data_IF_582209463834
#
_entry.id   IF_582209463834
#
_cell.length_a   1.000
_cell.length_b   1.000
_cell.length_c   1.000
_cell.angle_alpha   90.00
_cell.angle_beta   90.00
_cell.angle_gamma   90.00
#
_symmetry.space_group_name_H-M   'P 1'
#
loop_
_entity.id
_entity.type
_entity.pdbx_description
1 polymer ?
#
# COMPACT_ATOMS: atom_id res chain seq x y z
N UNK A 1 -21.85 -3.02 8.25
CA UNK A 1 -20.74 -4.07 8.10
C UNK A 1 -20.44 -5.35 7.57
N UNK A 2 -21.64 -5.82 8.28
CA UNK A 2 -21.80 -7.69 8.58
C UNK A 2 -21.19 -7.65 7.10
N UNK A 3 -21.59 -7.35 5.58
CA UNK A 3 -21.37 -7.82 4.17
C UNK A 3 -20.09 -8.18 3.97
N UNK A 4 -18.93 -7.12 5.03
CA UNK A 4 -17.49 -7.12 4.78
C UNK A 4 -17.04 -8.38 5.47
N UNK A 5 -17.82 -8.89 7.05
CA UNK A 5 -17.04 -10.09 7.52
C UNK A 5 -17.39 -10.77 6.59
N UNK A 6 -18.49 -11.54 5.99
CA UNK A 6 -18.41 -12.61 4.64
C UNK A 6 -17.05 -12.57 3.99
N UNK A 7 -16.56 -11.47 3.80
CA UNK A 7 -15.38 -11.78 2.42
C UNK A 7 -14.38 -12.06 3.23
N UNK A 8 -14.35 -12.67 4.49
CA UNK A 8 -13.19 -12.87 5.39
C UNK A 8 -12.84 -14.17 4.35
N UNK A 9 -11.28 -14.60 4.66
CA UNK A 9 -10.58 -15.78 3.63
C UNK A 9 -10.54 -15.77 2.22
N UNK A 10 -12.03 -15.03 1.89
CA UNK A 10 -11.98 -15.06 0.18
C UNK A 10 -11.31 -14.64 -0.65
N UNK A 11 -10.47 -14.86 -1.57
CA UNK A 11 -9.83 -14.39 -2.92
C UNK A 11 -11.08 -13.37 -3.36
N UNK A 12 -10.79 -12.34 -3.06
CA UNK A 12 -11.27 -11.29 -3.76
C UNK A 12 -11.01 -10.35 -4.73
N UNK A 13 -11.49 -10.48 -6.04
CA UNK A 13 -11.12 -9.65 -7.28
C UNK A 13 -11.67 -7.90 -7.05
N UNK A 14 -10.93 -7.39 -6.93
CA UNK A 14 -11.11 -5.50 -7.01
C UNK A 14 -10.85 -5.16 -8.51
N UNK A 15 -12.15 -4.81 -8.42
CA UNK A 15 -12.19 -3.43 -9.75
C UNK A 15 -11.00 -2.28 -9.76
N UNK A 16 -10.30 -1.40 -10.65
CA UNK A 16 -9.15 -0.27 -10.01
C UNK A 16 -10.05 0.65 -9.91
N UNK A 17 -12.11 0.98 -10.34
CA UNK A 17 -12.30 2.21 -9.72
C UNK A 17 -12.45 2.30 -8.13
N UNK A 18 -12.65 1.38 -7.31
CA UNK A 18 -12.10 1.38 -6.30
C UNK A 18 -11.15 2.13 -5.51
N UNK A 19 -10.66 1.52 -5.68
CA UNK A 19 -8.73 1.96 -5.75
C UNK A 19 -8.45 3.17 -6.20
N UNK A 20 -9.14 3.70 -7.21
CA UNK A 20 -8.77 5.20 -7.51
C UNK A 20 -9.61 5.85 -7.04
N UNK A 21 -10.56 6.06 -6.53
CA UNK A 21 -11.27 6.92 -5.61
C UNK A 21 -10.78 6.78 -4.32
N UNK A 22 -9.92 5.70 -3.88
CA UNK A 22 -9.75 6.18 -2.55
C UNK A 22 -8.17 6.75 -2.42
N UNK A 23 -7.61 6.49 -3.87
CA UNK A 23 -6.57 7.56 -3.97
C UNK A 23 -6.39 8.79 -4.42
N UNK A 24 -7.66 9.25 -5.06
CA UNK A 24 -8.07 10.92 -5.03
C UNK A 24 -8.37 11.76 -4.06
N UNK A 25 -8.92 10.46 -2.85
CA UNK A 25 -8.57 11.24 -1.39
C UNK A 25 -7.53 11.32 -1.16
N UNK A 26 -6.63 10.30 -1.20
CA UNK A 26 -4.78 10.12 -0.92
C UNK A 26 -4.02 10.56 -1.88
N UNK A 27 -3.78 12.04 -2.34
CA UNK A 27 -3.21 12.44 -3.97
C UNK A 27 -1.60 12.04 -3.64
N UNK A 28 -0.75 11.41 -3.19
CA UNK A 28 0.68 10.79 -2.41
C UNK A 28 0.91 9.48 -2.87
N UNK A 29 -0.41 8.97 -3.24
CA UNK A 29 -0.44 7.42 -3.67
C UNK A 29 -1.19 7.41 -4.99
N UNK A 30 -0.03 6.40 -5.67
CA UNK A 30 -0.35 6.31 -6.95
C UNK A 30 -0.79 4.77 -7.09
N UNK A 31 -1.45 4.33 -8.47
CA UNK A 31 -1.63 2.77 -8.27
C UNK A 31 -1.16 1.90 -8.29
N UNK A 32 0.00 1.65 -8.84
CA UNK A 32 0.90 0.64 -8.55
C UNK A 32 1.86 0.64 -6.94
N UNK A 33 1.98 1.97 -6.67
CA UNK A 33 1.90 2.16 -5.48
C UNK A 33 1.76 1.50 -4.27
N UNK A 34 0.23 1.99 -4.31
CA UNK A 34 -0.23 1.40 -3.07
C UNK A 34 -0.75 0.07 -3.30
N UNK A 35 -0.66 -0.67 -4.70
CA UNK A 35 -0.82 -2.29 -4.16
C UNK A 35 0.33 -2.69 -3.25
N UNK A 36 1.37 -1.93 -4.13
CA UNK A 36 2.71 -2.89 -3.45
C UNK A 36 2.81 -2.60 -2.06
N UNK A 37 2.67 -1.60 -1.61
CA UNK A 37 2.58 -1.43 -0.29
C UNK A 37 1.57 -1.85 1.00
N UNK A 38 0.77 -2.52 -0.04
CA UNK A 38 -0.41 -3.11 0.96
C UNK A 38 0.30 -4.82 0.69
N UNK A 39 0.54 -4.99 -0.29
CA UNK A 39 1.35 -6.56 -0.50
C UNK A 39 2.44 -6.50 0.78
N UNK A 40 2.90 -5.58 1.05
CA UNK A 40 4.22 -5.30 1.84
C UNK A 40 3.57 -5.16 3.70
N UNK A 41 2.63 -4.66 3.19
CA UNK A 41 1.35 -5.16 5.14
C UNK A 41 0.88 -6.18 5.09
N UNK A 42 0.44 -6.55 4.27
CA UNK A 42 -0.21 -8.25 4.11
C UNK A 42 0.57 -9.14 4.85
N UNK A 43 1.46 -9.12 3.99
CA UNK A 43 2.93 -10.06 3.92
C UNK A 43 3.65 -9.88 5.29
N UNK A 44 3.53 -8.75 6.57
CA UNK A 44 4.12 -8.22 7.57
C UNK A 44 5.41 -7.62 7.24
N UNK A 45 5.76 -7.16 5.92
CA UNK A 45 6.19 -6.40 6.26
C UNK A 45 6.94 -5.28 7.10
N UNK A 46 8.42 -4.85 7.68
CA UNK A 46 8.47 -4.12 8.67
C UNK A 46 8.96 -2.85 7.77
N UNK A 47 9.75 -2.81 6.65
CA UNK A 47 10.35 -2.10 5.73
C UNK A 47 9.51 -2.04 4.01
N UNK A 48 9.87 -0.89 3.67
CA UNK A 48 9.42 -1.24 2.46
C UNK A 48 10.46 -0.01 1.71
N UNK A 49 11.50 -1.00 0.53
CA UNK A 49 12.25 -0.43 0.08
C UNK A 49 12.21 0.49 -1.62
N UNK A 50 12.48 1.39 -1.79
CA UNK A 50 11.71 2.04 -3.10
C UNK A 50 13.05 3.21 -3.33
N UNK A 51 12.75 3.56 -4.46
CA UNK A 51 13.78 4.78 -4.75
C UNK A 51 12.99 5.99 -4.91
N UNK A 52 11.87 5.93 -4.98
CA UNK A 52 10.84 7.02 -4.62
C UNK A 52 10.56 7.76 -3.25
N UNK A 53 11.25 8.79 -3.55
CA UNK A 53 11.53 9.55 -1.72
C UNK A 53 9.79 10.37 -1.40
N UNK A 54 9.02 10.19 -2.79
CA UNK A 54 7.55 11.15 -2.06
C UNK A 54 6.66 9.76 -1.37
N UNK A 55 6.75 8.68 -1.53
CA UNK A 55 5.90 7.58 -0.97
C UNK A 55 6.10 7.59 0.75
N UNK A 56 5.09 7.99 1.23
CA UNK A 56 5.14 8.75 2.49
C UNK A 56 5.74 6.74 3.44
N UNK A 57 5.75 6.84 5.08
CA UNK A 57 5.71 5.46 5.97
C UNK A 57 4.58 5.21 6.10
N UNK A 58 3.73 4.19 6.03
CA UNK A 58 2.40 3.53 7.07
C UNK A 58 2.32 3.00 8.35
N UNK A 59 1.73 3.28 8.95
CA UNK A 59 1.68 2.79 10.68
C UNK A 59 2.22 0.96 9.68
N UNK A 60 2.94 0.42 10.76
CA UNK A 60 3.80 -0.40 10.70
C UNK A 60 4.37 -0.98 9.68
N UNK A 61 4.67 0.32 8.21
CA UNK A 61 5.67 -0.12 6.86
C UNK A 61 6.78 1.42 7.07
N UNK A 62 7.63 1.09 7.59
CA UNK A 62 8.74 2.39 7.25
C UNK A 62 9.05 2.18 5.63
N UNK A 63 9.34 3.33 5.23
CA UNK A 63 9.91 3.71 3.86
C UNK A 63 11.01 3.73 3.80
N UNK A 64 12.29 3.09 3.23
CA UNK A 64 13.51 3.28 2.69
C UNK A 64 13.60 3.77 1.22
N UNK A 65 14.37 5.00 1.59
CA UNK A 65 14.93 5.67 0.25
C UNK A 65 15.91 5.02 -0.21
N UNK A 66 16.48 4.28 -1.54
CA UNK A 66 17.69 3.48 -1.38
C UNK A 66 18.83 4.61 -1.31
N UNK A 67 18.97 6.02 -2.09
CA UNK A 67 19.81 6.74 -2.17
C UNK A 67 19.95 7.12 -0.71
N UNK A 68 19.41 6.57 0.10
CA UNK A 68 19.31 7.49 1.92
C UNK A 68 20.00 6.05 2.40
N UNK A 69 20.58 4.84 1.73
CA UNK A 69 21.10 3.94 2.02
C UNK A 69 22.75 3.84 1.77
N UNK A 70 23.52 4.74 0.68
CA UNK A 70 24.79 4.78 0.26
C UNK A 70 25.22 5.89 0.95
N UNK A 71 26.54 4.84 2.09
CA UNK A 71 27.02 5.50 2.55
C UNK A 71 28.35 6.30 1.95
#
# INVERSE_FOLDING_TARGET
MEWIAQLQGQVLGLDTAPLIYFMEQNPNLRSPDSIQMATAICEGASFFLTNDARLPSLPGLTVLVLENLRS
#
